data_IF_256413915668
#
_entry.id   IF_256413915668
#
_cell.length_a   1.000
_cell.length_b   1.000
_cell.length_c   1.000
_cell.angle_alpha   90.00
_cell.angle_beta   90.00
_cell.angle_gamma   90.00
#
_symmetry.space_group_name_H-M   'P 1'
#
loop_
_entity.id
_entity.type
_entity.pdbx_description
1 polymer ?
#
# COMPACT_ATOMS: atom_id res chain seq x y z
N UNK A 1 3.22 -0.64 0.62
CA UNK A 1 5.19 -0.68 0.52
C UNK A 1 5.60 0.91 0.19
N UNK A 2 6.50 1.27 1.39
CA UNK A 2 6.67 2.73 1.01
C UNK A 2 7.59 2.74 -0.19
N UNK A 3 8.34 4.21 -0.26
CA UNK A 3 9.00 4.28 -1.29
C UNK A 3 10.55 4.88 -0.46
N UNK A 4 10.71 3.84 0.12
CA UNK A 4 12.36 3.55 0.74
C UNK A 4 13.08 3.48 -0.66
N UNK A 5 14.71 3.43 -0.63
CA UNK A 5 15.32 2.80 -1.58
C UNK A 5 15.23 1.50 -2.27
N UNK A 6 15.00 0.67 -1.18
CA UNK A 6 14.99 -0.89 -1.58
C UNK A 6 13.82 -0.61 -2.21
N UNK A 7 12.55 -0.71 -1.61
CA UNK A 7 11.25 -0.94 -2.32
C UNK A 7 11.07 -0.38 -3.80
N UNK A 8 11.61 1.11 -3.82
CA UNK A 8 12.07 1.90 -5.42
C UNK A 8 13.01 0.71 -6.19
N UNK A 9 14.31 -0.07 -5.89
CA UNK A 9 14.96 -0.64 -6.47
C UNK A 9 14.56 -1.94 -6.93
N UNK A 10 13.08 -2.73 -5.89
CA UNK A 10 12.60 -4.02 -6.28
C UNK A 10 11.17 -3.91 -6.90
N UNK A 11 11.08 -2.20 -7.44
CA UNK A 11 9.75 -1.78 -8.09
C UNK A 11 8.40 -2.42 -7.27
N UNK A 12 8.69 -2.59 -5.95
CA UNK A 12 7.62 -2.88 -5.20
C UNK A 12 6.49 -1.30 -4.20
N UNK A 13 7.99 -0.33 -4.39
CA UNK A 13 6.99 0.85 -3.83
C UNK A 13 5.45 1.26 -4.18
N UNK A 14 4.38 1.28 -3.44
CA UNK A 14 2.98 2.37 -3.85
C UNK A 14 3.04 3.00 -3.32
N UNK A 15 3.46 3.88 -2.37
CA UNK A 15 2.85 4.91 -1.62
C UNK A 15 3.91 5.02 -0.59
N UNK A 16 3.64 5.82 0.10
CA UNK A 16 4.83 6.56 1.64
C UNK A 16 3.82 6.06 3.18
N UNK A 17 5.05 5.41 3.20
CA UNK A 17 4.40 4.94 4.95
C UNK A 17 5.19 5.39 6.09
N UNK A 18 4.79 5.55 6.97
CA UNK A 18 5.72 6.21 8.12
C UNK A 18 5.00 5.08 9.62
N UNK A 19 5.60 5.02 10.78
CA UNK A 19 5.92 3.94 11.65
C UNK A 19 5.59 4.21 12.81
N UNK A 20 5.38 5.37 13.34
CA UNK A 20 4.55 5.75 14.76
C UNK A 20 3.58 7.09 14.43
N UNK A 21 2.48 7.39 14.97
CA UNK A 21 1.70 7.80 14.57
C UNK A 21 2.05 9.76 15.45
N UNK A 22 2.99 10.17 14.84
CA UNK A 22 3.51 11.17 15.35
C UNK A 22 3.67 11.98 14.52
N UNK A 23 3.80 13.55 14.47
CA UNK A 23 4.00 14.37 13.86
C UNK A 23 5.72 14.54 12.90
N UNK A 24 6.59 13.63 14.16
CA UNK A 24 8.23 13.77 13.37
C UNK A 24 7.95 12.66 11.75
N UNK A 25 7.60 11.27 12.32
CA UNK A 25 7.61 10.33 11.42
C UNK A 25 6.25 10.72 10.12
N UNK A 26 5.36 11.11 10.06
CA UNK A 26 4.49 11.81 9.67
C UNK A 26 5.27 12.61 8.68
N UNK A 27 6.37 13.97 9.04
CA UNK A 27 7.03 14.87 8.52
C UNK A 27 8.10 14.48 7.85
N UNK A 28 8.70 13.19 8.35
CA UNK A 28 9.92 12.40 7.86
C UNK A 28 9.24 11.42 6.56
N UNK A 29 7.85 10.80 6.42
CA UNK A 29 7.52 10.45 5.31
C UNK A 29 6.73 11.28 4.17
N UNK A 30 6.70 13.02 4.67
CA UNK A 30 6.13 13.58 4.10
C UNK A 30 7.26 14.05 3.06
N UNK A 31 8.71 14.93 3.48
CA UNK A 31 9.79 14.80 3.15
C UNK A 31 10.19 13.88 1.87
N UNK A 32 9.88 12.71 1.69
CA UNK A 32 10.15 11.80 1.32
C UNK A 32 9.65 11.62 -0.33
N UNK A 33 8.25 12.34 -0.08
CA UNK A 33 7.45 11.87 -1.01
C UNK A 33 7.32 13.22 -1.91
N UNK A 34 7.85 14.69 -0.93
CA UNK A 34 8.53 15.31 -1.63
C UNK A 34 9.65 15.80 -3.05
N UNK A 35 10.94 15.13 -1.95
CA UNK A 35 11.78 14.46 -2.35
C UNK A 35 11.56 13.51 -4.18
N UNK A 36 10.73 12.46 -3.57
CA UNK A 36 10.31 11.60 -5.18
C UNK A 36 9.61 12.25 -6.16
N UNK A 37 8.85 13.42 -5.81
CA UNK A 37 8.02 14.28 -6.59
C UNK A 37 8.73 14.92 -7.62
N UNK A 38 9.77 15.31 -6.82
CA UNK A 38 10.88 16.49 -8.11
C UNK A 38 11.98 15.53 -8.97
N UNK A 39 11.51 14.18 -9.14
CA UNK A 39 12.09 13.60 -10.24
C UNK A 39 10.72 12.75 -10.43
N UNK A 40 10.43 13.65 -12.07
CA UNK A 40 9.30 13.04 -12.42
C UNK A 40 9.41 11.51 -13.13
N UNK A 41 10.78 11.03 -13.74
CA UNK A 41 10.22 9.35 -13.99
C UNK A 41 10.23 8.29 -12.99
N UNK A 42 10.80 8.85 -11.80
CA UNK A 42 10.81 7.65 -10.56
C UNK A 42 9.32 8.02 -10.44
N UNK A 43 8.89 9.16 -9.86
CA UNK A 43 7.39 9.40 -9.53
C UNK A 43 6.49 8.70 -10.32
N UNK A 44 6.37 8.79 -12.05
CA UNK A 44 5.60 8.07 -13.01
C UNK A 44 5.80 6.87 -12.22
N UNK A 45 6.65 6.03 -12.32
CA UNK A 45 7.24 4.48 -12.28
C UNK A 45 5.98 3.97 -11.14
N UNK A 46 6.51 4.70 -9.64
CA UNK A 46 5.26 4.30 -8.48
C UNK A 46 4.39 4.68 -8.72
N UNK A 47 3.43 5.25 -9.74
CA UNK A 47 2.50 5.74 -9.73
C UNK A 47 1.74 4.66 -10.40
N UNK A 48 2.21 3.86 -11.77
CA UNK A 48 1.72 3.22 -12.65
C UNK A 48 1.96 2.02 -11.95
N UNK A 49 2.82 1.45 -11.17
CA UNK A 49 2.84 0.59 -10.44
C UNK A 49 2.03 0.37 -9.09
N UNK A 50 1.54 1.96 -8.91
CA UNK A 50 0.45 1.59 -7.57
C UNK A 50 -0.92 1.27 -8.18
N UNK A 51 -1.05 1.74 -9.35
CA UNK A 51 -2.50 1.82 -10.94
C UNK A 51 -2.41 0.56 -11.30
N UNK A 52 -1.54 0.10 -11.41
CA UNK A 52 -1.54 -1.53 -11.79
C UNK A 52 -2.10 -2.60 -10.49
N UNK A 53 -1.85 -2.20 -9.10
CA UNK A 53 -2.60 -3.09 -8.11
C UNK A 53 -3.71 -3.36 -7.72
N UNK A 54 -4.21 -4.09 -7.63
CA UNK A 54 -5.80 -4.98 -7.36
C UNK A 54 -6.49 -4.20 -6.31
N UNK A 55 -6.87 -3.55 -5.98
CA UNK A 55 -7.42 -2.81 -4.80
C UNK A 55 -9.33 -3.33 -4.47
N UNK A 56 -9.61 -4.06 -5.65
CA UNK A 56 -10.91 -4.95 -5.94
C UNK A 56 -11.17 -5.56 -4.60
N UNK A 57 -12.92 -5.47 -4.09
CA UNK A 57 -13.11 -5.98 -3.11
C UNK A 57 -13.36 -7.51 -3.15
N UNK A 58 -12.89 -8.35 -4.47
CA UNK A 58 -13.04 -9.83 -4.56
C UNK A 58 -12.31 -10.59 -3.16
N UNK A 59 -10.63 -10.18 -3.57
CA UNK A 59 -10.25 -10.83 -2.03
C UNK A 59 -10.74 -10.41 -0.87
N UNK A 60 -10.87 -9.50 -0.18
CA UNK A 60 -12.03 -9.57 0.98
C UNK A 60 -12.90 -9.90 1.31
N UNK A 61 -13.59 -9.95 0.04
CA UNK A 61 -15.00 -10.66 0.27
C UNK A 61 -14.89 -12.51 0.03
N UNK A 62 -13.72 -12.69 -0.36
CA UNK A 62 -13.67 -14.25 -0.05
C UNK A 62 -12.83 -14.56 1.39
N UNK A 63 -12.98 -13.69 1.47
CA UNK A 63 -11.76 -14.05 3.11
C UNK A 63 -12.99 -13.99 4.05
N UNK A 64 -13.60 -12.88 3.68
CA UNK A 64 -15.11 -13.01 4.46
C UNK A 64 -15.86 -14.25 4.48
N UNK A 65 -16.35 -14.58 3.38
CA UNK A 65 -17.05 -15.67 2.99
C UNK A 65 -16.66 -16.75 3.52
N UNK A 66 -15.27 -17.18 3.49
CA UNK A 66 -14.53 -18.20 4.33
C UNK A 66 -14.85 -18.44 5.84
N UNK A 67 -14.64 -17.59 6.14
CA UNK A 67 -14.29 -16.97 8.17
C UNK A 67 -16.83 -16.91 8.34
N UNK A 68 -17.43 -17.21 7.41
CA UNK A 68 -18.91 -16.92 8.06
C UNK A 68 -19.12 -18.06 7.34
N UNK A 69 -18.54 -18.99 6.31
CA UNK A 69 -19.34 -19.71 5.59
C UNK A 69 -19.63 -21.26 6.91
N UNK A 70 -18.70 -21.44 8.00
CA UNK A 70 -18.86 -22.71 8.95
C UNK A 70 -19.69 -22.12 9.56
N UNK A 71 -19.82 -20.83 10.31
CA UNK A 71 -20.72 -20.29 10.93
C UNK A 71 -22.26 -20.53 10.80
N UNK A 72 -22.26 -20.57 9.23
CA UNK A 72 -23.88 -20.68 9.15
C UNK A 72 -24.14 -22.31 8.61
N UNK A 73 -22.77 -22.70 8.80
CA UNK A 73 -23.17 -24.66 8.56
C UNK A 73 -23.50 -25.08 9.98
N UNK A 74 -23.10 -24.09 11.20
CA UNK A 74 -23.03 -25.27 12.28
C UNK A 74 -24.24 -24.75 12.99
N UNK A 75 -24.77 -23.91 12.01
CA UNK A 75 -25.83 -23.37 12.97
C UNK A 75 -27.42 -23.87 12.45
N UNK A 76 -27.49 -24.85 11.62
CA UNK A 76 -27.98 -25.85 10.51
C UNK A 76 -28.39 -27.23 11.41
#
# INVERSE_FOLDING_TARGET
VDCTLEDLAEGRANGFVFERFDPGDFGHAVRRAFALYRQPDAWRRVQRHAMGLDFGWERSARACLALYRPLVEAVR
#
